data_IF_266633248932
#
_entry.id   IF_266633248932
#
_cell.length_a   1.000
_cell.length_b   1.000
_cell.length_c   1.000
_cell.angle_alpha   90.00
_cell.angle_beta   90.00
_cell.angle_gamma   90.00
#
_symmetry.space_group_name_H-M   'P 1'
#
loop_
_entity.id
_entity.type
_entity.pdbx_description
1 polymer ?
#
# COMPACT_ATOMS: atom_id res chain seq x y z
N UNK A 1 52.82 -37.67 -40.34
CA UNK A 1 51.25 -37.89 -40.72
C UNK A 1 50.38 -38.80 -40.65
N UNK A 2 49.47 -39.03 -39.28
CA UNK A 2 48.03 -38.47 -39.44
C UNK A 2 47.60 -39.24 -38.15
N UNK A 3 46.93 -38.45 -37.27
CA UNK A 3 45.81 -37.64 -37.51
C UNK A 3 45.26 -37.72 -35.66
N UNK A 4 44.96 -36.36 -35.05
CA UNK A 4 44.36 -36.44 -33.45
C UNK A 4 42.65 -36.76 -33.68
N UNK A 5 42.39 -37.41 -33.46
CA UNK A 5 40.26 -37.39 -33.02
C UNK A 5 40.07 -37.03 -32.21
N UNK A 6 39.79 -35.84 -31.53
CA UNK A 6 39.10 -35.52 -30.08
C UNK A 6 37.76 -35.97 -30.35
N UNK A 7 36.86 -37.27 -29.26
CA UNK A 7 35.50 -37.02 -28.76
C UNK A 7 35.31 -36.13 -28.43
N UNK A 8 34.48 -35.15 -28.36
CA UNK A 8 33.55 -34.35 -27.32
C UNK A 8 31.99 -35.23 -27.76
N UNK A 9 32.04 -35.33 -26.11
CA UNK A 9 30.76 -35.83 -25.63
C UNK A 9 29.88 -34.32 -25.35
N UNK A 10 28.95 -34.20 -25.70
CA UNK A 10 28.10 -33.50 -25.36
C UNK A 10 26.57 -33.97 -24.38
N UNK A 11 26.75 -33.17 -22.80
CA UNK A 11 26.36 -33.48 -21.96
C UNK A 11 25.06 -32.64 -22.19
N UNK A 12 23.55 -33.27 -22.47
CA UNK A 12 22.70 -32.65 -22.73
C UNK A 12 21.55 -32.08 -21.37
N UNK A 13 21.49 -30.81 -20.68
CA UNK A 13 21.14 -30.72 -19.84
C UNK A 13 19.66 -30.27 -20.33
N UNK A 14 18.87 -31.19 -19.35
CA UNK A 14 17.57 -30.66 -18.30
C UNK A 14 17.32 -29.34 -18.19
N UNK A 15 16.74 -28.02 -18.78
CA UNK A 15 16.67 -27.01 -18.56
C UNK A 15 15.34 -27.07 -17.27
N UNK A 16 15.77 -27.27 -16.02
CA UNK A 16 14.27 -27.40 -15.21
C UNK A 16 14.14 -25.84 -15.38
N UNK A 17 12.58 -25.88 -15.65
CA UNK A 17 11.57 -24.76 -15.69
C UNK A 17 11.01 -24.02 -13.83
N UNK A 18 11.82 -23.35 -13.38
CA UNK A 18 11.34 -23.51 -11.89
C UNK A 18 10.11 -22.33 -12.72
N UNK A 19 9.40 -22.51 -11.48
CA UNK A 19 8.07 -21.85 -11.74
C UNK A 19 8.11 -20.47 -11.62
N UNK A 20 8.40 -19.44 -12.13
CA UNK A 20 8.46 -17.90 -11.77
C UNK A 20 7.42 -17.13 -10.87
N UNK A 21 7.48 -17.26 -9.60
CA UNK A 21 6.48 -16.54 -8.80
C UNK A 21 5.70 -15.49 -9.41
N UNK A 22 4.13 -15.44 -9.55
CA UNK A 22 4.33 -13.98 -9.99
C UNK A 22 3.80 -13.34 -8.76
N UNK A 23 4.61 -11.54 -8.58
CA UNK A 23 4.82 -11.37 -7.26
C UNK A 23 2.87 -10.89 -7.48
N UNK A 24 2.13 -10.72 -6.61
CA UNK A 24 0.66 -9.99 -6.31
C UNK A 24 0.93 -8.61 -6.74
N UNK A 25 0.59 -8.29 -7.58
CA UNK A 25 -0.06 -6.61 -8.42
C UNK A 25 -0.28 -5.68 -7.08
N UNK A 26 0.55 -5.48 -6.38
CA UNK A 26 0.17 -4.16 -5.36
C UNK A 26 -0.08 -2.96 -6.03
N UNK A 27 -1.32 -2.29 -5.28
CA UNK A 27 -1.93 -0.75 -5.77
C UNK A 27 -0.49 0.13 -5.98
N UNK A 28 -0.59 0.78 -6.64
CA UNK A 28 0.13 2.28 -6.67
C UNK A 28 -0.29 2.95 -5.99
N UNK A 29 0.39 3.94 -5.58
CA UNK A 29 -0.85 5.24 -5.34
C UNK A 29 -0.64 6.57 -6.55
N UNK A 30 -2.54 6.49 -6.60
CA UNK A 30 -3.42 7.04 -7.67
C UNK A 30 -3.35 8.19 -7.98
N UNK A 31 -2.20 9.35 -7.17
CA UNK A 31 -2.60 10.67 -7.41
C UNK A 31 -3.81 11.55 -6.26
N UNK A 32 -4.73 10.96 -5.86
CA UNK A 32 -6.09 11.55 -5.56
C UNK A 32 -5.48 12.74 -4.92
N UNK A 33 -5.01 12.68 -3.41
CA UNK A 33 -4.88 13.94 -2.97
C UNK A 33 -4.45 15.08 -3.03
N UNK A 34 -3.79 14.80 -4.72
CA UNK A 34 -3.33 16.36 -5.13
C UNK A 34 -1.86 16.71 -5.25
N UNK A 35 -1.85 17.75 -5.86
CA UNK A 35 -0.59 18.31 -6.28
C UNK A 35 -0.30 18.62 -5.25
N UNK A 36 1.36 18.42 -4.93
CA UNK A 36 2.23 18.46 -3.74
C UNK A 36 2.19 17.56 -2.39
N UNK A 37 1.29 16.71 -2.48
CA UNK A 37 1.21 16.06 -2.04
C UNK A 37 2.17 14.46 -1.99
N UNK A 38 3.04 13.70 -1.42
CA UNK A 38 4.22 12.68 -0.89
C UNK A 38 3.95 11.82 -0.73
N UNK A 39 3.70 10.26 -1.04
CA UNK A 39 4.09 9.32 -0.03
C UNK A 39 4.74 9.49 1.00
N UNK A 40 3.77 9.53 2.36
CA UNK A 40 5.30 9.08 3.68
C UNK A 40 5.19 7.85 4.28
N UNK A 41 3.75 7.15 4.15
CA UNK A 41 3.94 5.99 4.41
C UNK A 41 2.58 4.71 3.43
N UNK A 42 2.91 3.75 3.74
CA UNK A 42 1.76 2.44 3.36
C UNK A 42 1.41 1.32 3.64
N UNK A 43 0.82 0.92 3.86
CA UNK A 43 0.68 -0.49 4.14
C UNK A 43 -0.69 -1.10 3.63
N UNK A 44 -0.52 -2.26 3.36
CA UNK A 44 -0.94 -3.28 2.72
C UNK A 44 -2.41 -3.73 3.65
N UNK A 45 -3.38 -4.09 2.43
CA UNK A 45 -4.62 -4.53 3.07
C UNK A 45 -4.75 -6.07 2.72
N UNK A 46 -3.98 -6.53 3.24
CA UNK A 46 -4.07 -8.24 3.07
C UNK A 46 -3.54 -8.36 1.20
N UNK A 47 -4.07 -8.98 0.46
CA UNK A 47 -4.16 -9.06 -1.37
C UNK A 47 -4.58 -8.63 -1.68
N UNK A 48 -5.65 -7.49 -1.42
CA UNK A 48 -6.57 -6.49 -1.64
C UNK A 48 -6.44 -5.08 -2.53
N UNK A 49 -5.91 -4.10 -1.73
CA UNK A 49 -5.11 -3.11 -2.05
C UNK A 49 -3.95 -2.98 -0.99
N UNK A 50 -3.91 -1.77 -1.44
CA UNK A 50 -2.74 -0.95 0.15
C UNK A 50 -3.81 0.74 0.54
N UNK A 51 -3.23 1.02 1.72
CA UNK A 51 -3.82 2.22 1.64
C UNK A 51 -2.25 3.12 2.12
N UNK A 52 -2.43 4.08 1.93
CA UNK A 52 -1.20 5.69 1.67
C UNK A 52 -1.36 6.43 2.81
N UNK A 53 -0.52 7.04 2.88
CA UNK A 53 -0.04 7.79 3.89
C UNK A 53 -0.02 9.04 3.54
N UNK A 54 -0.21 10.66 2.51
CA UNK A 54 0.61 11.02 1.77
C UNK A 54 0.55 12.62 2.93
N UNK A 55 1.33 13.37 2.85
CA UNK A 55 1.90 14.61 3.35
C UNK A 55 2.18 15.74 2.50
N UNK A 56 1.73 17.08 2.27
CA UNK A 56 2.01 18.42 1.66
C UNK A 56 2.50 18.92 2.64
N UNK A 57 3.68 19.19 2.73
CA UNK A 57 4.77 20.27 3.19
C UNK A 57 4.46 21.73 3.62
N UNK A 58 3.85 21.90 2.26
CA UNK A 58 3.75 23.35 1.86
C UNK A 58 2.53 24.16 2.85
N UNK A 59 1.41 22.54 2.82
CA UNK A 59 0.23 22.99 3.68
C UNK A 59 0.05 22.03 4.79
N UNK A 60 1.11 21.63 5.34
CA UNK A 60 1.45 21.00 6.62
C UNK A 60 -0.23 19.96 6.81
N UNK A 61 -0.72 19.53 5.49
CA UNK A 61 -1.70 18.69 5.97
C UNK A 61 -1.28 16.91 5.39
N UNK A 62 -1.80 15.83 6.05
CA UNK A 62 -1.78 14.60 5.47
C UNK A 62 -3.07 14.29 4.66
N UNK A 63 -2.90 13.02 4.52
CA UNK A 63 -4.05 12.56 2.96
C UNK A 63 -4.10 11.19 3.73
N UNK A 64 -5.28 10.83 3.75
CA UNK A 64 -5.08 8.89 3.39
C UNK A 64 -6.20 9.00 2.08
N UNK A 65 -5.60 7.81 1.38
CA UNK A 65 -6.20 7.08 0.29
C UNK A 65 -6.25 5.97 0.37
N UNK A 66 -7.65 4.68 0.28
CA UNK A 66 -7.03 3.10 0.40
C UNK A 66 -7.85 2.89 -1.47
N UNK A 67 -6.22 2.17 -1.88
CA UNK A 67 -6.60 2.13 -3.35
C UNK A 67 -6.15 0.52 -3.62
N UNK A 68 -7.65 -0.06 -4.30
CA UNK A 68 -7.88 -1.32 -4.43
C UNK A 68 -6.74 -2.07 -5.80
N UNK A 69 -6.19 -3.14 -5.49
CA UNK A 69 -5.10 -3.83 -6.07
C UNK A 69 -5.81 -3.92 -7.90
N UNK A 70 -6.88 -4.69 -7.90
CA UNK A 70 -7.99 -4.75 -9.21
C UNK A 70 -9.03 -3.33 -9.33
N UNK A 71 -9.22 -2.70 -10.07
CA UNK A 71 -10.60 -2.12 -10.16
C UNK A 71 -11.34 -3.63 -10.63
N UNK A 72 -13.04 -2.92 -10.19
CA UNK A 72 -14.24 -3.86 -10.69
C UNK A 72 -14.93 -3.32 -9.91
N UNK A 73 -16.65 -4.21 -9.89
CA UNK A 73 -17.62 -3.83 -9.50
C UNK A 73 -17.78 -3.21 -7.90
N UNK A 74 -18.08 -2.13 -7.18
CA UNK A 74 -18.33 -1.89 -6.14
C UNK A 74 -17.83 -2.34 -4.91
N UNK A 75 -17.35 -2.79 -4.26
CA UNK A 75 -17.47 -3.45 -2.92
C UNK A 75 -16.74 -2.26 -1.82
N UNK A 76 -17.59 -2.87 -0.01
CA UNK A 76 -17.11 -1.84 0.81
C UNK A 76 -15.39 -1.73 0.65
N UNK A 77 -15.18 -0.45 0.66
CA UNK A 77 -14.04 0.35 1.45
C UNK A 77 -14.21 1.50 2.26
N UNK A 78 -13.16 1.49 2.94
CA UNK A 78 -12.98 3.13 3.41
C UNK A 78 -11.31 3.44 3.81
N UNK A 79 -11.18 5.01 4.18
CA UNK A 79 -10.02 5.53 4.29
C UNK A 79 -10.37 6.61 5.86
N UNK A 80 -9.23 5.98 6.86
CA UNK A 80 -9.34 6.71 7.89
C UNK A 80 -8.53 7.39 8.15
N UNK A 81 -7.99 8.93 9.20
CA UNK A 81 -7.37 9.64 9.13
C UNK A 81 -7.98 10.35 11.03
N UNK A 82 -7.08 10.19 11.57
CA UNK A 82 -6.84 11.16 13.31
C UNK A 82 -5.80 11.20 12.99
N UNK A 83 -5.65 12.68 13.70
CA UNK A 83 -4.68 13.30 13.93
C UNK A 83 -4.77 13.97 15.45
N UNK A 84 -3.45 13.51 16.12
CA UNK A 84 -3.67 13.62 17.50
C UNK A 84 -4.06 14.97 17.70
N UNK A 85 -5.05 15.28 18.65
CA UNK A 85 -5.22 16.78 18.96
C UNK A 85 -6.41 17.05 18.05
N UNK A 86 -7.13 16.41 17.22
CA UNK A 86 -8.16 16.64 16.32
C UNK A 86 -9.36 15.60 17.39
N UNK A 87 -10.58 17.50 17.22
CA UNK A 87 -11.89 16.62 17.63
C UNK A 87 -12.34 15.63 17.29
N UNK A 88 -12.51 15.49 16.15
CA UNK A 88 -13.17 14.04 15.55
C UNK A 88 -11.62 13.69 14.31
N UNK A 89 -12.01 12.65 13.92
CA UNK A 89 -11.64 11.71 12.98
C UNK A 89 -12.20 12.10 11.42
N UNK A 90 -11.23 12.21 10.55
CA UNK A 90 -11.85 12.21 8.99
C UNK A 90 -11.86 10.66 8.71
N UNK A 91 -13.17 10.54 7.94
CA UNK A 91 -13.47 8.99 7.79
C UNK A 91 -14.08 9.65 6.17
N UNK A 92 -13.93 8.26 4.78
CA UNK A 92 -14.66 8.05 3.91
C UNK A 92 -15.20 6.48 3.88
N UNK A 93 -16.01 6.17 3.98
CA UNK A 93 -16.58 4.94 3.69
C UNK A 93 -17.76 4.95 2.78
N UNK A 94 -17.60 3.66 2.10
CA UNK A 94 -19.06 3.25 0.84
C UNK A 94 -18.29 2.02 0.40
N UNK A 95 -19.31 1.69 -0.86
CA UNK A 95 -19.00 1.21 -1.97
C UNK A 95 -18.18 1.44 -3.41
N UNK A 96 -17.27 0.92 -3.11
CA UNK A 96 -15.98 1.66 -4.66
C UNK A 96 -15.41 0.73 -5.18
N UNK A 97 -15.34 1.07 -6.61
CA UNK A 97 -14.97 0.64 -7.91
C UNK A 97 -13.41 0.72 -7.82
N UNK A 98 -12.73 1.23 -7.20
CA UNK A 98 -11.27 1.82 -7.39
C UNK A 98 -10.84 2.52 -6.21
N UNK A 99 -11.04 3.04 -5.25
CA UNK A 99 -10.60 4.08 -4.34
C UNK A 99 -11.84 4.50 -3.26
N UNK A 100 -11.41 4.87 -2.08
CA UNK A 100 -11.94 5.43 -0.85
C UNK A 100 -11.09 6.12 -0.72
N UNK A 101 -11.77 7.35 0.15
CA UNK A 101 -10.98 8.95 0.52
C UNK A 101 -11.49 9.61 -0.93
N UNK A 102 -10.08 10.97 -0.95
CA UNK A 102 -9.54 11.21 -0.16
C UNK A 102 -9.62 11.95 1.29
N UNK A 103 -9.24 11.28 2.28
CA UNK A 103 -9.56 12.02 3.50
C UNK A 103 -8.55 12.94 3.85
N UNK A 104 -8.53 13.95 5.13
CA UNK A 104 -7.39 14.88 4.85
C UNK A 104 -7.52 15.59 6.27
N UNK A 105 -6.26 15.74 7.09
CA UNK A 105 -6.33 16.20 8.29
C UNK A 105 -4.79 17.48 8.67
N UNK A 106 -4.94 18.35 9.70
CA UNK A 106 -3.41 18.71 9.97
C UNK A 106 -2.44 18.78 10.56
N UNK A 107 -1.70 17.81 10.26
CA UNK A 107 -0.59 16.86 10.78
C UNK A 107 0.41 17.21 11.20
N UNK A 108 0.93 18.74 10.91
CA UNK A 108 2.08 19.17 10.87
C UNK A 108 2.40 19.04 12.43
N UNK A 109 3.51 18.32 12.46
CA UNK A 109 4.05 17.90 14.10
C UNK A 109 3.69 17.63 14.70
N UNK A 110 2.59 16.34 14.53
CA UNK A 110 1.54 15.56 15.32
C UNK A 110 2.09 14.34 14.46
N UNK A 111 1.50 13.12 15.48
CA UNK A 111 0.99 11.75 15.37
C UNK A 111 -0.25 12.03 14.69
N UNK A 112 -0.55 11.24 13.75
CA UNK A 112 -1.44 10.67 13.18
C UNK A 112 -1.82 9.20 13.32
N UNK A 113 -2.86 8.57 13.39
CA UNK A 113 -3.33 7.38 13.16
C UNK A 113 -4.55 7.12 11.48
N UNK A 114 -3.79 6.30 11.03
CA UNK A 114 -4.48 6.31 10.09
C UNK A 114 -4.92 4.38 9.48
N UNK A 115 -6.04 4.28 8.43
CA UNK A 115 -6.44 3.24 8.64
C UNK A 115 -7.20 2.72 7.20
N UNK A 116 -6.91 1.82 6.47
CA UNK A 116 -7.65 1.44 5.11
C UNK A 116 -8.83 0.23 5.29
N UNK A 117 -9.63 0.10 4.09
CA UNK A 117 -10.39 -1.36 4.47
C UNK A 117 -10.81 -1.72 2.96
N UNK A 118 -10.71 -2.78 2.47
CA UNK A 118 -11.48 -3.34 1.22
C UNK A 118 -12.16 -4.75 1.83
N UNK A 119 -13.19 -5.20 1.66
CA UNK A 119 -14.10 -5.70 1.75
C UNK A 119 -14.27 -6.46 3.31
N UNK A 120 -13.62 -7.59 3.42
CA UNK A 120 -13.28 -8.01 5.21
C UNK A 120 -12.11 -7.83 5.53
N UNK A 121 -11.06 -7.22 4.64
CA UNK A 121 -9.91 -7.00 5.43
C UNK A 121 -9.79 -5.22 5.35
N UNK A 122 -8.59 -5.00 6.27
CA UNK A 122 -7.99 -4.08 7.11
C UNK A 122 -7.27 -3.81 7.57
N UNK A 123 -6.30 -2.58 7.38
CA UNK A 123 -5.38 -2.44 7.94
C UNK A 123 -5.36 -1.29 8.97
N UNK A 124 -4.74 -0.70 10.25
CA UNK A 124 -4.87 0.15 10.85
C UNK A 124 -3.52 0.45 11.22
N UNK A 125 -3.12 1.70 11.24
CA UNK A 125 -1.46 2.01 11.70
C UNK A 125 -1.34 3.10 12.48
N UNK A 126 -1.26 3.06 14.19
CA UNK A 126 -1.01 3.78 15.33
C UNK A 126 -0.05 4.48 15.48
N UNK A 127 0.09 5.42 16.02
CA UNK A 127 1.47 6.80 16.21
C UNK A 127 2.41 6.68 15.05
N UNK A 128 1.69 7.13 14.14
CA UNK A 128 2.55 7.27 13.07
C UNK A 128 3.45 8.44 12.84
N UNK A 129 4.32 8.83 12.23
CA UNK A 129 4.64 10.29 12.52
C UNK A 129 5.49 10.71 13.66
N UNK A 130 5.39 10.07 14.79
CA UNK A 130 5.85 10.63 16.17
C UNK A 130 6.56 10.71 17.01
N UNK A 131 7.80 10.89 16.33
CA UNK A 131 9.64 11.00 16.28
C UNK A 131 9.87 9.80 17.17
N UNK A 132 9.67 9.93 18.21
CA UNK A 132 10.84 9.10 19.23
C UNK A 132 9.56 7.71 19.42
N UNK A 133 8.47 7.65 19.39
CA UNK A 133 7.35 6.42 19.67
C UNK A 133 7.32 5.41 17.68
N UNK A 134 7.52 4.40 17.92
CA UNK A 134 7.79 3.95 16.89
C UNK A 134 6.27 3.06 16.48
N UNK A 135 5.81 3.53 15.32
CA UNK A 135 4.63 3.18 15.09
C UNK A 135 3.94 1.37 14.90
N UNK A 136 2.89 1.36 15.31
CA UNK A 136 2.14 -0.19 15.65
C UNK A 136 1.17 -0.05 14.38
N UNK A 137 1.28 -1.73 14.27
CA UNK A 137 0.26 -2.04 12.66
C UNK A 137 -0.25 -2.95 12.91
N UNK A 138 -1.77 -3.71 12.75
CA UNK A 138 -2.90 -4.43 12.75
C UNK A 138 -3.60 -4.43 11.59
N UNK A 139 -3.12 -5.60 11.19
CA UNK A 139 -4.36 -6.10 9.99
C UNK A 139 -4.92 -7.38 10.13
N UNK A 140 -6.35 -6.85 9.91
CA UNK A 140 -6.84 -8.31 10.21
C UNK A 140 -8.35 -8.09 9.10
N UNK A 141 -9.10 -9.63 9.36
CA UNK A 141 -10.37 -9.54 8.89
C UNK A 141 -11.29 -8.94 10.01
N UNK A 142 -12.49 -9.09 9.68
CA UNK A 142 -14.03 -8.88 10.10
C UNK A 142 -15.32 -9.62 9.44
#
# INVERSE_FOLDING_TARGET
MAAIAVLATAVAGTVALTPQASAATRAAYNGVCGSGYKVVNSAPIGSKGTVFLTYNSAKGKNCVVTVRNATGKPVPMFAYLYVQGADESAEDGGAYTSYAGPVYGDGRGKCVDWAGGIDNQSTWTYGSNCGSLKAYRVTKGW
#
